data_IF_245928703803
#
_entry.id   IF_245928703803
#
_cell.length_a   1.000
_cell.length_b   1.000
_cell.length_c   1.000
_cell.angle_alpha   90.00
_cell.angle_beta   90.00
_cell.angle_gamma   90.00
#
_symmetry.space_group_name_H-M   'P 1'
#
loop_
_entity.id
_entity.type
_entity.pdbx_description
1 polymer ?
#
# COMPACT_ATOMS: atom_id res chain seq x y z
N UNK A 1 4.56 -10.65 -17.38
CA UNK A 1 3.68 -10.36 -17.26
C UNK A 1 2.75 -11.56 -16.43
N UNK A 2 2.08 -12.84 -16.68
CA UNK A 2 1.91 -13.55 -15.90
C UNK A 2 1.84 -14.04 -14.40
N UNK A 3 3.63 -14.08 -14.70
CA UNK A 3 4.24 -14.40 -12.94
C UNK A 3 4.33 -13.26 -12.11
N UNK A 4 3.93 -11.99 -12.71
CA UNK A 4 3.70 -10.95 -11.98
C UNK A 4 2.17 -10.59 -11.52
N UNK A 5 1.84 -11.13 -11.98
CA UNK A 5 -0.03 -10.93 -11.37
C UNK A 5 -0.31 -12.11 -10.49
N UNK A 6 0.46 -13.46 -10.87
CA UNK A 6 0.42 -14.67 -9.51
C UNK A 6 1.06 -14.24 -8.41
N UNK A 7 2.15 -13.74 -8.67
CA UNK A 7 3.09 -13.42 -7.45
C UNK A 7 2.01 -12.09 -6.39
N UNK A 8 1.66 -11.13 -7.16
CA UNK A 8 0.33 -9.97 -6.87
C UNK A 8 -0.61 -10.61 -5.70
N UNK A 9 -1.47 -11.16 -7.08
CA UNK A 9 -2.43 -11.88 -6.50
C UNK A 9 -1.87 -12.60 -4.76
N UNK A 10 -1.29 -13.59 -4.97
CA UNK A 10 -0.64 -15.05 -3.72
C UNK A 10 -0.35 -13.38 -2.44
N UNK A 11 0.60 -12.01 -3.09
CA UNK A 11 0.89 -11.17 -1.79
C UNK A 11 0.38 -10.62 -1.15
N UNK A 12 -1.41 -10.70 -1.97
CA UNK A 12 -2.25 -9.11 -2.05
C UNK A 12 -3.35 -10.22 -1.23
N UNK A 13 -3.41 -12.15 -1.30
CA UNK A 13 -4.21 -12.44 -0.50
C UNK A 13 -3.70 -12.43 1.42
N UNK A 14 -2.41 -13.01 0.95
CA UNK A 14 -1.66 -12.67 2.19
C UNK A 14 -2.01 -11.27 3.30
N UNK A 15 -1.42 -10.56 2.51
CA UNK A 15 -1.60 -9.23 3.36
C UNK A 15 -3.19 -9.35 3.43
N UNK A 16 -4.30 -9.58 2.89
CA UNK A 16 -5.40 -8.90 2.77
C UNK A 16 -5.93 -10.04 3.86
N UNK A 17 -5.02 -10.87 4.34
CA UNK A 17 -5.83 -11.73 4.95
C UNK A 17 -5.31 -11.39 6.65
N UNK A 18 -3.90 -10.45 6.43
CA UNK A 18 -3.44 -10.01 7.46
C UNK A 18 -4.29 -8.91 7.96
N UNK A 19 -4.61 -7.68 6.88
CA UNK A 19 -5.43 -6.64 6.97
C UNK A 19 -7.10 -7.17 7.86
N UNK A 20 -7.66 -8.58 7.06
CA UNK A 20 -8.67 -8.51 7.78
C UNK A 20 -8.93 -9.14 9.49
N UNK A 21 -7.47 -9.54 9.78
CA UNK A 21 -7.13 -10.03 11.23
C UNK A 21 -7.17 -8.58 11.74
N UNK A 22 -6.41 -7.39 11.17
CA UNK A 22 -6.16 -6.49 12.10
C UNK A 22 -7.28 -5.77 12.24
N UNK A 23 -8.53 -5.31 11.31
CA UNK A 23 -9.74 -5.17 11.23
C UNK A 23 -10.65 -5.40 12.47
N UNK A 24 -10.95 -6.86 12.15
CA UNK A 24 -12.14 -7.67 12.88
C UNK A 24 -12.35 -7.22 14.42
N UNK A 25 -11.77 -6.70 14.82
CA UNK A 25 -12.08 -5.84 16.45
C UNK A 25 -12.32 -4.94 16.12
N UNK A 26 -12.40 -4.21 15.24
CA UNK A 26 -12.66 -2.23 15.62
C UNK A 26 -13.90 -1.70 14.03
N UNK A 27 -14.22 -2.40 13.41
CA UNK A 27 -14.89 -2.22 12.53
C UNK A 27 -16.62 -3.83 12.35
N UNK A 28 -17.31 -2.53 11.86
CA UNK A 28 -18.52 -3.98 11.70
C UNK A 28 -18.39 -4.59 10.53
N UNK A 29 -18.43 -5.69 10.34
CA UNK A 29 -18.55 -6.42 8.86
C UNK A 29 -19.93 -5.72 8.30
N UNK A 30 -19.87 -5.14 7.18
CA UNK A 30 -21.14 -4.43 6.37
C UNK A 30 -20.43 -4.71 4.68
N UNK A 31 -20.78 -6.12 4.60
CA UNK A 31 -20.70 -7.02 2.91
C UNK A 31 -20.71 -5.82 1.76
N UNK A 32 -20.32 -5.95 1.11
CA UNK A 32 -20.64 -4.91 -0.29
C UNK A 32 -20.27 -6.29 -1.70
N UNK A 33 -21.12 -6.14 -2.67
CA UNK A 33 -20.88 -6.59 -4.24
C UNK A 33 -19.63 -6.69 -4.24
N UNK A 34 -19.39 -7.81 -4.62
CA UNK A 34 -17.84 -7.77 -4.87
C UNK A 34 -17.27 -7.54 -6.33
N UNK A 35 -18.06 -7.76 -7.47
CA UNK A 35 -17.94 -6.85 -8.33
C UNK A 35 -17.50 -5.12 -8.41
N UNK A 36 -18.27 -4.50 -7.37
CA UNK A 36 -18.50 -3.26 -7.05
C UNK A 36 -17.31 -3.06 -6.06
N UNK A 37 -16.93 -3.59 -5.24
CA UNK A 37 -15.66 -3.78 -4.56
C UNK A 37 -14.13 -3.79 -5.38
N UNK A 38 -14.08 -4.71 -6.18
CA UNK A 38 -13.09 -5.24 -7.02
C UNK A 38 -12.38 -3.86 -8.13
N UNK A 39 -13.76 -3.34 -8.83
CA UNK A 39 -13.70 -2.25 -9.66
C UNK A 39 -13.32 -1.00 -8.76
N UNK A 40 -13.98 -0.72 -7.53
CA UNK A 40 -13.56 0.51 -6.99
C UNK A 40 -12.23 0.30 -5.76
N UNK A 41 -11.57 -0.93 -5.59
CA UNK A 41 -10.38 -1.35 -5.08
C UNK A 41 -9.02 -1.11 -6.24
N UNK A 42 -9.39 -0.86 -7.35
CA UNK A 42 -7.84 -1.18 -8.26
C UNK A 42 -7.72 0.73 -8.72
N UNK A 43 -8.75 1.50 -7.92
CA UNK A 43 -8.53 2.86 -8.18
C UNK A 43 -7.75 3.48 -7.89
N UNK A 44 -7.83 3.19 -5.97
CA UNK A 44 -6.49 3.85 -4.94
C UNK A 44 -5.44 3.07 -5.16
N UNK A 45 -5.56 1.50 -5.46
CA UNK A 45 -4.21 0.75 -5.90
C UNK A 45 -3.08 0.90 -7.17
N UNK A 46 -4.46 1.63 -8.08
CA UNK A 46 -3.32 2.16 -9.62
C UNK A 46 -2.94 3.47 -9.26
N UNK A 47 -3.80 4.39 -8.70
CA UNK A 47 -3.26 6.04 -8.39
C UNK A 47 -1.86 6.11 -6.95
N UNK A 48 -2.01 4.89 -6.01
CA UNK A 48 -1.24 5.27 -5.00
C UNK A 48 0.16 4.41 -5.72
N UNK A 49 0.08 3.27 -5.99
CA UNK A 49 1.44 2.65 -6.68
C UNK A 49 2.07 3.43 -8.15
N UNK A 50 1.24 3.95 -8.64
CA UNK A 50 1.50 5.04 -10.02
C UNK A 50 2.72 6.31 -9.10
N UNK A 51 1.57 6.57 -9.04
CA UNK A 51 1.73 8.56 -8.54
C UNK A 51 2.58 8.37 -7.10
N UNK A 52 2.30 7.75 -6.11
CA UNK A 52 3.46 8.16 -4.90
C UNK A 52 4.31 6.99 -4.70
N UNK A 53 4.51 5.92 -5.64
CA UNK A 53 5.71 5.11 -5.18
C UNK A 53 6.36 5.75 -7.04
N UNK A 54 5.91 5.08 -7.84
CA UNK A 54 6.02 4.94 -9.01
C UNK A 54 6.77 6.04 -9.68
N UNK A 55 6.44 7.60 -9.84
CA UNK A 55 6.83 8.68 -10.29
C UNK A 55 8.14 8.96 -9.39
N UNK A 56 8.05 9.05 -7.58
CA UNK A 56 8.63 9.34 -6.79
C UNK A 56 9.98 8.65 -7.36
N UNK A 57 10.21 7.47 -7.50
CA UNK A 57 11.41 6.15 -7.24
C UNK A 57 11.92 6.59 -8.94
N UNK A 58 11.02 7.15 -9.99
CA UNK A 58 11.65 7.26 -11.37
C UNK A 58 12.34 8.59 -11.44
N UNK A 59 11.71 9.12 -10.46
CA UNK A 59 12.68 10.76 -10.16
C UNK A 59 13.95 10.25 -9.44
N UNK A 60 14.40 9.51 -8.45
CA UNK A 60 15.40 9.13 -8.00
C UNK A 60 16.18 8.68 -8.85
N UNK A 61 15.57 7.92 -10.11
CA UNK A 61 16.12 7.27 -11.04
C UNK A 61 17.14 8.11 -11.72
N UNK A 62 15.74 9.06 -12.46
CA UNK A 62 16.28 10.29 -13.57
C UNK A 62 17.47 11.24 -12.67
N UNK A 63 17.54 11.59 -11.37
CA UNK A 63 18.43 12.58 -10.47
C UNK A 63 20.01 11.51 -10.55
N UNK A 64 20.01 10.27 -11.08
CA UNK A 64 21.07 9.47 -10.25
C UNK A 64 21.61 8.53 -12.36
N UNK A 65 20.89 9.32 -13.01
CA UNK A 65 21.74 8.98 -14.72
C UNK A 65 21.17 7.44 -14.58
N UNK A 66 19.45 7.09 -14.40
CA UNK A 66 19.20 5.76 -14.42
C UNK A 66 19.30 4.60 -13.71
N UNK A 67 20.53 5.04 -12.95
CA UNK A 67 21.28 3.80 -11.58
C UNK A 67 21.35 3.93 -10.18
N UNK A 68 20.98 3.83 -9.09
CA UNK A 68 20.83 4.27 -7.95
C UNK A 68 22.49 3.48 -7.58
N UNK A 69 23.60 4.26 -7.96
CA UNK A 69 25.36 3.41 -7.05
C UNK A 69 25.11 3.61 -5.95
N UNK A 70 25.22 4.60 -5.21
CA UNK A 70 25.55 5.02 -3.79
C UNK A 70 24.96 4.03 -2.77
N UNK A 71 24.90 4.13 -1.55
CA UNK A 71 24.51 3.31 -0.41
C UNK A 71 23.35 4.33 0.19
N UNK A 72 24.03 5.58 -0.16
CA UNK A 72 22.88 6.76 0.09
C UNK A 72 21.50 7.04 -1.24
N UNK A 73 22.00 7.19 -2.04
CA UNK A 73 20.97 6.81 -3.31
C UNK A 73 20.08 5.98 -3.48
N UNK A 74 20.97 4.56 -3.10
CA UNK A 74 20.00 3.47 -2.50
C UNK A 74 18.62 3.58 -1.51
N UNK A 75 19.46 4.00 -0.37
CA UNK A 75 18.39 4.44 1.12
C UNK A 75 17.52 5.41 0.20
N UNK A 76 17.84 7.05 -0.35
CA UNK A 76 17.01 6.95 -0.82
C UNK A 76 15.70 7.17 -1.73
N UNK A 77 16.30 6.21 -2.77
CA UNK A 77 15.60 5.41 -3.77
C UNK A 77 14.57 4.36 -2.76
N UNK A 78 14.66 4.03 -1.52
CA UNK A 78 13.45 2.90 -0.58
C UNK A 78 12.93 3.93 -0.06
N UNK A 79 13.73 4.99 0.45
CA UNK A 79 12.50 6.20 1.39
C UNK A 79 11.54 6.84 0.51
N UNK A 80 11.59 6.92 -0.73
CA UNK A 80 10.58 7.61 -2.05
C UNK A 80 9.70 6.38 -2.44
N UNK A 81 9.95 5.12 -2.41
CA UNK A 81 8.64 4.72 -2.45
C UNK A 81 8.29 3.74 -1.41
N UNK A 82 8.51 4.37 -0.36
CA UNK A 82 7.65 4.41 1.18
C UNK A 82 7.09 4.99 1.72
N UNK A 83 7.54 6.19 1.43
CA UNK A 83 7.60 7.51 2.54
C UNK A 83 6.06 8.25 2.29
N UNK A 84 5.88 8.49 0.48
CA UNK A 84 5.25 9.58 0.34
C UNK A 84 3.80 8.93 0.06
N UNK A 85 3.87 7.48 -0.11
CA UNK A 85 2.26 6.92 -0.05
C UNK A 85 1.96 6.92 0.99
N UNK A 86 2.85 6.95 2.21
CA UNK A 86 2.29 6.69 3.71
C UNK A 86 1.40 8.27 4.28
N UNK A 87 2.50 9.27 3.78
CA UNK A 87 1.87 10.45 4.25
C UNK A 87 0.40 11.26 4.15
N UNK A 88 -0.30 10.47 3.19
CA UNK A 88 -1.83 10.62 3.07
C UNK A 88 -2.79 9.93 4.45
N UNK A 89 -2.02 8.83 4.41
CA UNK A 89 -2.55 8.05 5.67
C UNK A 89 -2.20 8.75 7.10
N UNK A 90 -0.90 9.18 6.99
CA UNK A 90 -0.92 10.03 8.70
C UNK A 90 -1.60 11.12 8.69
N UNK A 91 -1.81 11.96 7.63
CA UNK A 91 -2.68 13.36 7.94
C UNK A 91 -3.60 12.92 8.03
N UNK A 92 -4.26 11.74 7.41
CA UNK A 92 -6.25 11.81 8.06
C UNK A 92 -5.89 10.99 9.17
N UNK A 93 -5.33 10.51 9.62
CA UNK A 93 -5.02 9.50 10.78
C UNK A 93 -4.98 11.02 12.24
N UNK A 94 -4.79 12.06 11.56
CA UNK A 94 -4.49 13.25 12.79
C UNK A 94 -5.89 14.01 12.44
N UNK A 95 -6.61 13.49 11.75
CA UNK A 95 -8.20 14.82 12.00
C UNK A 95 -9.01 13.93 13.06
N UNK A 96 -8.90 12.92 13.58
CA UNK A 96 -9.64 12.40 14.72
C UNK A 96 -9.28 12.49 16.19
N UNK A 97 -8.36 13.53 15.95
CA UNK A 97 -7.97 13.85 17.09
C UNK A 97 -6.46 13.77 17.86
N UNK A 98 -6.20 14.06 18.82
CA UNK A 98 -4.26 13.82 19.43
C UNK A 98 -4.43 13.26 20.66
N UNK A 99 -5.54 12.91 20.98
CA UNK A 99 -6.02 12.23 22.34
C UNK A 99 -6.18 10.76 22.33
N UNK A 100 -6.74 10.32 21.36
CA UNK A 100 -6.94 8.80 20.78
C UNK A 100 -5.65 8.01 20.67
N UNK A 101 -4.76 7.96 21.88
CA UNK A 101 -3.38 7.53 21.48
C UNK A 101 -2.59 7.78 20.42
N UNK A 102 -1.32 8.59 20.96
CA UNK A 102 -0.45 8.51 20.39
C UNK A 102 0.58 6.79 20.14
N UNK A 103 0.34 5.87 20.76
CA UNK A 103 0.38 4.82 20.54
C UNK A 103 -0.26 3.63 19.47
N UNK A 104 -1.56 4.21 19.43
CA UNK A 104 -2.19 3.32 18.59
C UNK A 104 -2.04 3.95 17.10
N UNK A 105 -1.84 5.62 17.26
CA UNK A 105 -1.32 5.87 16.04
C UNK A 105 0.21 5.87 15.57
N UNK A 106 1.07 5.20 16.16
CA UNK A 106 2.55 5.19 16.08
C UNK A 106 2.00 3.32 15.50
N UNK A 107 1.47 2.51 16.30
CA UNK A 107 1.23 1.12 16.02
C UNK A 107 0.54 1.13 14.40
N UNK A 108 0.23 1.84 14.01
CA UNK A 108 -0.75 1.54 12.60
C UNK A 108 0.26 2.29 11.69
N UNK A 109 0.92 3.64 11.89
CA UNK A 109 1.88 3.63 11.41
C UNK A 109 3.25 2.80 10.85
N UNK A 110 3.92 1.99 11.68
CA UNK A 110 4.52 0.77 11.51
C UNK A 110 3.99 -0.30 10.58
N UNK A 111 2.52 -0.33 11.05
CA UNK A 111 2.35 -1.46 10.39
C UNK A 111 2.01 -0.97 8.98
N UNK A 112 1.68 0.46 8.29
CA UNK A 112 1.84 0.66 7.41
C UNK A 112 2.95 1.29 6.52
N UNK A 113 4.04 1.53 7.63
CA UNK A 113 5.11 1.13 6.61
C UNK A 113 5.69 -0.04 6.05
N UNK A 114 5.55 -1.28 7.32
CA UNK A 114 6.35 -2.25 7.56
C UNK A 114 5.72 -3.24 6.90
N UNK A 115 4.11 -3.32 7.11
CA UNK A 115 3.22 -4.91 6.43
C UNK A 115 2.76 -4.26 5.11
N UNK A 116 2.55 -2.94 4.44
CA UNK A 116 1.80 -2.99 3.82
C UNK A 116 2.71 -1.52 2.52
N UNK A 117 3.44 -0.81 2.82
CA UNK A 117 4.56 0.10 2.65
C UNK A 117 5.57 -0.11 1.84
N UNK A 118 6.30 -1.03 2.40
CA UNK A 118 7.61 -2.03 2.60
C UNK A 118 7.54 -3.35 1.40
N UNK A 119 6.48 -3.82 1.51
CA UNK A 119 6.17 -4.98 0.97
C UNK A 119 6.19 -4.57 -0.52
N UNK A 120 5.41 -3.51 -0.69
CA UNK A 120 4.74 -3.35 -2.37
C UNK A 120 5.91 -2.51 -2.60
N UNK A 121 6.37 -1.58 -2.49
CA UNK A 121 7.96 -1.23 -2.54
C UNK A 121 9.02 -2.28 -3.00
N UNK A 122 9.08 -3.33 -1.98
CA UNK A 122 9.94 -4.77 -2.48
C UNK A 122 9.34 -5.33 -3.93
N UNK A 123 8.28 -5.86 -3.83
CA UNK A 123 7.20 -6.13 -5.38
C UNK A 123 7.72 -5.34 -6.25
N UNK A 124 7.49 -4.08 -6.19
CA UNK A 124 7.88 -3.14 -7.27
C UNK A 124 9.19 -2.86 -7.86
N UNK A 125 9.82 -2.88 -6.89
CA UNK A 125 11.26 -3.05 -7.12
C UNK A 125 11.97 -3.62 -7.62
N UNK A 126 11.25 -5.45 -7.16
CA UNK A 126 12.08 -6.29 -7.27
C UNK A 126 11.36 -7.15 -8.19
N UNK A 127 10.55 -6.98 -8.98
CA UNK A 127 9.09 -7.56 -9.77
C UNK A 127 9.17 -6.50 -10.89
N UNK A 128 8.04 -5.60 -11.08
CA UNK A 128 7.36 -4.66 -11.38
C UNK A 128 6.37 -4.00 -10.79
N UNK A 129 5.73 -2.56 -11.49
CA UNK A 129 4.38 -2.16 -10.74
C UNK A 129 3.51 -3.17 -10.39
N UNK A 130 2.95 -3.62 -11.76
CA UNK A 130 2.05 -4.43 -11.96
C UNK A 130 1.89 -5.58 -10.58
N UNK A 131 2.30 -5.95 -10.14
CA UNK A 131 2.66 -6.79 -9.15
C UNK A 131 2.25 -6.21 -8.15
N UNK A 132 3.00 -5.22 -7.46
CA UNK A 132 2.43 -3.99 -6.41
C UNK A 132 0.82 -3.45 -6.60
N UNK A 133 0.48 -3.13 -7.88
CA UNK A 133 -0.85 -2.69 -8.27
C UNK A 133 -1.70 -3.81 -7.90
N UNK A 134 -1.61 -5.52 -8.42
CA UNK A 134 -2.30 -6.17 -8.07
C UNK A 134 -2.27 -6.52 -6.40
N UNK A 135 -1.56 -6.87 -5.64
CA UNK A 135 -1.05 -6.57 -4.69
C UNK A 135 -1.95 -6.26 -3.45
N UNK A 136 -1.87 -4.54 -3.91
CA UNK A 136 -2.91 -3.57 -3.22
C UNK A 136 -3.97 -3.73 -3.54
N UNK A 137 -4.40 -3.91 -4.68
CA UNK A 137 -5.95 -3.65 -4.92
C UNK A 137 -6.80 -5.17 -4.52
N UNK A 138 -5.72 -6.45 -4.29
CA UNK A 138 -6.47 -7.12 -3.70
C UNK A 138 -6.92 -6.95 -2.20
N UNK A 139 -5.29 -6.47 -1.54
CA UNK A 139 -5.81 -5.92 -0.16
C UNK A 139 -7.12 -5.47 -0.06
N UNK A 140 -6.90 -4.16 -0.72
CA UNK A 140 -8.41 -3.06 -0.76
C UNK A 140 -9.91 -3.70 -0.96
N UNK A 141 -9.87 -5.05 -2.15
CA UNK A 141 -10.81 -5.88 -2.68
C UNK A 141 -11.32 -6.49 -1.49
N UNK A 142 -10.15 -7.41 -1.16
CA UNK A 142 -11.03 -7.88 0.45
C UNK A 142 -11.59 -7.34 1.72
N UNK A 143 -10.75 -6.01 1.96
CA UNK A 143 -11.16 -4.87 2.59
C UNK A 143 -12.85 -4.48 1.97
N UNK A 144 -13.16 -4.07 1.23
CA UNK A 144 -14.19 -3.53 0.68
C UNK A 144 -15.20 -4.83 0.62
N UNK A 145 -15.10 -6.30 0.57
CA UNK A 145 -15.80 -6.84 0.14
C UNK A 145 -16.44 -7.10 1.96
N UNK A 146 -15.37 -7.16 2.74
CA UNK A 146 -16.00 -7.54 3.81
C UNK A 146 -16.63 -6.41 5.01
N UNK A 147 -15.75 -4.91 4.53
CA UNK A 147 -16.17 -3.93 5.22
C UNK A 147 -16.71 -3.06 5.08
N UNK A 148 -16.88 -3.10 3.71
CA UNK A 148 -17.75 -2.05 3.25
C UNK A 148 -17.06 -1.06 2.49
N UNK A 149 -17.40 -0.29 1.35
CA UNK A 149 -16.73 0.61 0.64
C UNK A 149 -16.40 2.33 1.11
N UNK A 150 -15.23 2.26 0.98
CA UNK A 150 -14.45 4.01 1.34
C UNK A 150 -15.87 5.13 1.02
N UNK A 151 -16.85 5.19 1.80
CA UNK A 151 -17.34 6.60 1.94
C UNK A 151 -17.35 7.53 2.06
#
# INVERSE_FOLDING_TARGET
>A
MFVSIIIGITCGMVLGGINYLLMRGNNPIVPTNVIKALIVSLDPAILEEVAFRCVFFAFCLSMAEGELKSRFQRFTGWFMMIVPHILPHMLFSMTNGIIESILSWLISLVLYIVVFGFVFAFLQKKRDVTSAMIAHGFVDWIRFCIFGLPI
#
